data_IF_869317487089
#
_entry.id   IF_869317487089
#
_cell.length_a   1.000
_cell.length_b   1.000
_cell.length_c   1.000
_cell.angle_alpha   90.00
_cell.angle_beta   90.00
_cell.angle_gamma   90.00
#
_symmetry.space_group_name_H-M   'P 1'
#
loop_
_entity.id
_entity.type
_entity.pdbx_description
1 polymer ?
#
# COMPACT_ATOMS: atom_id res chain seq x y z
N UNK A 1 2.76 -13.43 -21.68
CA UNK A 1 3.59 -13.60 -20.54
C UNK A 1 3.51 -14.19 -19.32
N UNK A 2 3.85 -14.79 -19.19
CA UNK A 2 3.10 -15.39 -17.35
C UNK A 2 4.88 -15.17 -16.67
N UNK A 3 5.18 -14.92 -15.90
CA UNK A 3 6.01 -14.93 -14.30
C UNK A 3 6.72 -16.62 -14.21
N UNK A 4 7.55 -16.74 -14.27
CA UNK A 4 7.88 -17.93 -13.55
C UNK A 4 7.61 -18.52 -12.04
N UNK A 5 7.74 -17.70 -11.51
CA UNK A 5 7.61 -17.71 -9.93
C UNK A 5 5.81 -17.13 -9.76
N UNK A 6 5.06 -18.12 -9.13
CA UNK A 6 3.67 -17.95 -8.73
C UNK A 6 3.17 -18.38 -7.31
N UNK A 7 1.97 -18.11 -7.73
CA UNK A 7 1.39 -18.54 -5.63
C UNK A 7 -0.08 -19.12 -6.06
N UNK A 8 -0.10 -20.42 -5.88
CA UNK A 8 -0.98 -21.32 -5.63
C UNK A 8 -2.02 -20.55 -4.48
N UNK A 9 -3.30 -20.29 -5.45
CA UNK A 9 -4.17 -19.83 -4.63
C UNK A 9 -5.56 -20.90 -4.42
N UNK A 10 -6.28 -20.89 -3.13
CA UNK A 10 -7.69 -21.03 -2.98
C UNK A 10 -8.35 -20.36 -3.48
N UNK A 11 -9.86 -20.53 -4.14
CA UNK A 11 -10.52 -19.96 -4.56
C UNK A 11 -11.78 -20.15 -3.46
N UNK A 12 -12.43 -18.95 -2.67
CA UNK A 12 -13.43 -18.68 -1.85
C UNK A 12 -14.54 -18.83 -2.22
N UNK A 13 -14.79 -17.80 -3.38
CA UNK A 13 -16.09 -17.55 -3.11
C UNK A 13 -16.05 -16.65 -4.80
N UNK A 14 -16.64 -17.12 -5.83
CA UNK A 14 -17.04 -16.74 -7.06
C UNK A 14 -18.99 -16.12 -6.89
N UNK A 15 -18.80 -14.00 -7.03
CA UNK A 15 -19.48 -13.85 -7.40
C UNK A 15 -20.23 -13.24 -8.88
N UNK A 16 -21.00 -13.31 -8.64
CA UNK A 16 -21.66 -13.07 -10.70
C UNK A 16 -22.35 -11.16 -10.01
N UNK A 17 -21.55 -10.06 -10.80
CA UNK A 17 -22.32 -8.82 -10.12
C UNK A 17 -22.66 -8.39 -11.59
N UNK A 18 -24.11 -7.73 -10.95
CA UNK A 18 -25.19 -6.88 -11.63
C UNK A 18 -24.51 -6.34 -13.23
N UNK A 19 -23.23 -5.77 -12.98
CA UNK A 19 -22.73 -5.37 -14.70
C UNK A 19 -22.40 -6.32 -15.71
N UNK A 20 -22.39 -7.77 -15.36
CA UNK A 20 -21.86 -9.08 -15.62
C UNK A 20 -20.98 -9.43 -15.26
N UNK A 21 -19.76 -9.40 -14.74
CA UNK A 21 -18.91 -9.08 -14.24
C UNK A 21 -18.90 -9.99 -13.17
N UNK A 22 -17.78 -11.37 -13.16
CA UNK A 22 -17.25 -12.72 -12.06
C UNK A 22 -16.12 -12.06 -11.57
N UNK A 23 -16.78 -11.57 -10.16
CA UNK A 23 -15.67 -11.47 -9.11
C UNK A 23 -15.25 -12.23 -8.36
N UNK A 24 -13.81 -12.88 -8.32
CA UNK A 24 -13.84 -13.98 -7.37
C UNK A 24 -12.63 -13.75 -6.07
N UNK A 25 -13.00 -14.31 -5.09
CA UNK A 25 -12.16 -14.21 -3.70
C UNK A 25 -11.19 -15.19 -3.44
N UNK A 26 -10.36 -15.01 -3.58
CA UNK A 26 -9.18 -15.63 -3.56
C UNK A 26 -7.87 -15.94 -2.42
N UNK A 27 -7.50 -17.09 -2.14
CA UNK A 27 -6.26 -17.15 -1.02
C UNK A 27 -5.22 -17.41 -1.66
N UNK A 28 -4.21 -16.66 -1.33
CA UNK A 28 -2.98 -17.18 -1.51
C UNK A 28 -2.16 -18.45 -0.47
N UNK A 29 -1.90 -19.53 -0.83
CA UNK A 29 -1.21 -20.44 -0.41
C UNK A 29 0.19 -20.60 0.15
N UNK A 30 1.17 -20.63 -1.37
CA UNK A 30 2.23 -21.23 -0.86
C UNK A 30 2.39 -20.88 -2.52
N UNK A 31 4.04 -20.18 -2.34
CA UNK A 31 4.56 -19.82 -3.84
C UNK A 31 4.96 -21.58 -4.51
N UNK A 32 5.07 -21.51 -6.05
CA UNK A 32 5.46 -22.17 -6.54
C UNK A 32 6.31 -21.60 -7.88
N UNK A 33 7.13 -22.47 -8.62
CA UNK A 33 7.87 -22.16 -9.65
C UNK A 33 7.28 -23.42 -11.15
N UNK A 34 7.26 -22.39 -11.97
CA UNK A 34 6.84 -23.33 -13.27
C UNK A 34 7.90 -23.86 -13.73
N UNK A 35 7.86 -25.19 -14.01
CA UNK A 35 8.94 -26.27 -14.55
C UNK A 35 8.73 -25.90 -16.28
N UNK A 36 7.58 -26.18 -16.68
CA UNK A 36 7.36 -25.84 -17.81
C UNK A 36 5.59 -26.13 -18.31
N UNK A 37 5.49 -25.41 -19.60
CA UNK A 37 4.05 -25.07 -20.13
C UNK A 37 4.09 -26.13 -20.56
N UNK A 38 2.50 -27.36 -20.15
CA UNK A 38 2.02 -28.22 -20.81
C UNK A 38 1.18 -27.51 -21.90
N UNK A 39 0.06 -26.78 -21.71
CA UNK A 39 -0.77 -26.76 -22.98
C UNK A 39 -0.72 -24.92 -22.22
N UNK A 40 -1.59 -23.98 -23.92
CA UNK A 40 -1.87 -22.76 -23.53
C UNK A 40 -3.30 -22.47 -23.93
N UNK A 41 -3.59 -23.68 -24.57
CA UNK A 41 -5.43 -23.19 -24.91
C UNK A 41 -6.07 -24.45 -24.22
N UNK A 42 -7.70 -24.64 -23.56
CA UNK A 42 -8.39 -23.19 -23.22
C UNK A 42 -7.67 -22.33 -22.72
N UNK A 43 -7.08 -22.78 -21.27
CA UNK A 43 -6.02 -21.87 -20.65
C UNK A 43 -4.42 -22.45 -20.21
N UNK A 44 -3.85 -21.87 -19.82
CA UNK A 44 -2.16 -22.19 -19.69
C UNK A 44 -2.56 -23.14 -18.02
N UNK A 45 -1.98 -24.53 -18.50
CA UNK A 45 -1.62 -25.60 -18.20
C UNK A 45 -0.16 -25.00 -17.74
N UNK A 46 0.77 -25.80 -16.60
CA UNK A 46 2.25 -26.12 -16.17
C UNK A 46 2.53 -27.22 -15.14
N UNK A 47 3.59 -27.84 -15.50
CA UNK A 47 4.00 -28.04 -14.45
C UNK A 47 4.62 -27.44 -13.56
N UNK A 48 4.64 -27.39 -12.28
CA UNK A 48 5.00 -26.52 -10.89
C UNK A 48 5.66 -27.76 -10.12
N UNK A 49 6.93 -26.84 -9.17
CA UNK A 49 7.59 -27.49 -8.47
C UNK A 49 7.18 -26.42 -7.51
N UNK A 50 7.34 -26.98 -5.99
CA UNK A 50 7.42 -25.94 -4.50
C UNK A 50 8.37 -25.23 -4.69
N UNK A 51 8.01 -23.55 -4.00
CA UNK A 51 9.37 -22.43 -3.95
C UNK A 51 9.37 -22.39 -2.49
N UNK A 52 10.09 -22.76 -2.36
CA UNK A 52 10.11 -23.00 -0.32
C UNK A 52 10.60 -21.44 -0.19
N UNK A 53 10.32 -21.32 1.14
CA UNK A 53 10.85 -19.88 1.89
C UNK A 53 11.52 -20.67 2.76
N UNK A 54 13.57 -19.88 2.75
CA UNK A 54 13.97 -19.88 3.73
C UNK A 54 13.95 -18.94 4.52
N UNK A 55 13.80 -19.45 5.49
CA UNK A 55 13.44 -18.44 7.39
C UNK A 55 14.79 -18.58 7.97
N UNK A 56 14.95 -17.19 8.35
CA UNK A 56 16.16 -17.15 9.51
C UNK A 56 15.92 -18.13 10.70
N UNK A 57 17.14 -17.81 10.75
CA UNK A 57 17.27 -18.60 12.12
C UNK A 57 16.63 -18.43 13.39
N UNK A 58 16.03 -18.72 14.94
CA UNK A 58 15.43 -18.40 15.40
C UNK A 58 15.98 -17.38 16.22
N UNK A 59 17.20 -17.12 16.40
CA UNK A 59 17.79 -16.43 17.33
C UNK A 59 18.11 -14.86 16.30
N UNK A 60 17.76 -14.52 14.80
CA UNK A 60 17.85 -13.40 14.29
C UNK A 60 17.67 -12.29 15.07
N UNK A 61 18.81 -11.69 15.85
CA UNK A 61 18.12 -10.05 15.95
C UNK A 61 18.16 -8.98 14.89
N UNK A 62 18.79 -9.35 13.89
CA UNK A 62 18.76 -8.10 12.53
C UNK A 62 17.35 -8.60 12.19
N UNK A 63 16.64 -9.31 11.49
CA UNK A 63 15.40 -10.11 11.37
C UNK A 63 14.27 -9.90 12.59
N UNK A 64 14.23 -10.14 13.71
CA UNK A 64 13.36 -9.06 14.31
C UNK A 64 13.60 -7.82 14.40
N UNK A 65 14.34 -7.23 14.20
CA UNK A 65 14.89 -5.28 14.11
C UNK A 65 13.89 -5.14 13.13
N UNK A 66 14.17 -5.56 12.16
CA UNK A 66 13.58 -5.59 10.59
C UNK A 66 11.92 -5.79 10.67
N UNK A 67 11.39 -7.03 11.18
CA UNK A 67 9.96 -6.64 12.07
C UNK A 67 9.01 -6.00 12.65
N UNK A 68 10.05 -5.92 13.18
CA UNK A 68 9.50 -4.57 14.28
C UNK A 68 9.81 -3.28 13.41
N UNK A 69 10.86 -2.74 12.40
CA UNK A 69 10.43 -1.67 12.12
C UNK A 69 9.11 -1.76 10.92
N UNK A 70 9.22 -2.74 10.23
CA UNK A 70 8.34 -2.93 9.25
C UNK A 70 6.60 -2.95 9.92
N UNK A 71 6.56 -3.49 11.42
CA UNK A 71 5.43 -2.75 12.09
C UNK A 71 5.15 -1.62 12.85
N UNK A 72 6.31 -0.60 12.73
CA UNK A 72 6.00 0.49 13.37
C UNK A 72 5.87 1.52 11.73
N UNK A 73 6.66 1.35 10.93
CA UNK A 73 6.38 2.04 9.47
C UNK A 73 4.90 1.73 9.40
N UNK A 74 4.00 0.57 9.02
CA UNK A 74 2.76 0.43 8.76
C UNK A 74 1.90 0.96 9.56
N UNK A 75 2.15 1.16 10.67
CA UNK A 75 1.62 2.07 11.64
C UNK A 75 1.06 3.63 11.52
N UNK A 76 2.57 4.32 11.05
CA UNK A 76 2.59 5.26 10.84
C UNK A 76 1.99 5.66 9.58
N UNK A 77 1.87 4.79 8.28
CA UNK A 77 1.47 4.78 6.82
C UNK A 77 0.36 4.97 7.27
N UNK A 78 -0.61 3.99 7.95
CA UNK A 78 -1.95 4.03 8.08
C UNK A 78 -2.65 5.11 9.13
N UNK A 79 -1.65 5.59 9.94
CA UNK A 79 -2.14 7.43 10.88
C UNK A 79 -2.09 8.01 9.79
N UNK A 80 -1.00 8.16 8.87
CA UNK A 80 -0.98 9.32 8.24
C UNK A 80 -1.69 9.29 6.38
N UNK A 81 -1.86 8.04 6.07
CA UNK A 81 -2.92 8.00 4.88
C UNK A 81 -4.62 7.61 5.31
N UNK A 82 -5.18 8.99 4.84
CA UNK A 82 -6.76 8.79 5.06
C UNK A 82 -7.58 8.00 4.73
N UNK A 83 -7.06 7.48 3.24
CA UNK A 83 -7.50 6.33 2.48
C UNK A 83 -7.06 5.00 3.05
N UNK A 84 -6.81 4.78 4.14
CA UNK A 84 -6.63 3.22 4.70
C UNK A 84 -7.67 3.51 5.98
N UNK A 85 -8.64 2.24 6.27
CA UNK A 85 -9.23 2.36 7.65
C UNK A 85 -8.08 2.29 8.82
N UNK A 86 -8.57 2.92 10.00
CA UNK A 86 -7.87 2.98 10.96
C UNK A 86 -7.59 1.43 11.76
N UNK A 87 -8.71 0.92 11.73
CA UNK A 87 -8.64 -0.79 11.70
C UNK A 87 -8.02 -1.45 11.47
N UNK A 88 -7.64 -1.11 10.05
CA UNK A 88 -5.92 -1.97 9.98
C UNK A 88 -4.71 -1.92 11.00
N UNK A 89 -4.42 -0.90 11.82
CA UNK A 89 -3.78 -0.92 12.86
C UNK A 89 -3.91 -2.18 13.39
N UNK A 90 -4.86 -2.89 14.14
CA UNK A 90 -5.67 -3.87 14.66
C UNK A 90 -4.79 -5.19 13.99
N UNK A 91 -5.32 -5.33 12.73
CA UNK A 91 -4.84 -6.37 11.93
C UNK A 91 -3.32 -5.86 11.92
N UNK A 92 -2.65 -5.24 11.49
CA UNK A 92 -1.03 -5.54 11.65
C UNK A 92 -0.82 -5.43 13.22
N UNK A 93 -1.18 -5.29 14.29
CA UNK A 93 -0.76 -5.23 15.65
C UNK A 93 -0.76 -7.04 15.73
N UNK A 94 -1.69 -7.29 15.56
CA UNK A 94 -2.48 -9.02 15.66
C UNK A 94 -1.66 -9.95 14.70
N UNK A 95 -0.97 -9.44 13.35
CA UNK A 95 0.00 -10.82 13.27
C UNK A 95 0.52 -11.52 13.81
N UNK A 96 0.85 -12.50 13.80
CA UNK A 96 1.92 -13.73 14.93
C UNK A 96 2.95 -14.06 13.55
N UNK A 97 2.71 -14.58 12.46
CA UNK A 97 3.66 -14.91 11.44
C UNK A 97 3.84 -13.42 10.09
N UNK A 98 5.87 -13.47 10.96
CA UNK A 98 6.70 -12.74 10.04
C UNK A 98 6.10 -13.05 8.81
N UNK A 99 6.02 -14.05 8.30
CA UNK A 99 6.00 -14.49 6.75
C UNK A 99 4.73 -13.99 6.23
N UNK A 100 3.40 -14.34 6.82
CA UNK A 100 2.45 -13.55 6.81
C UNK A 100 2.29 -11.98 6.54
N UNK A 101 3.08 -11.49 7.64
CA UNK A 101 3.40 -9.98 7.95
C UNK A 101 3.44 -9.45 6.80
N UNK A 102 5.22 -10.01 6.30
CA UNK A 102 5.44 -9.45 4.94
C UNK A 102 4.70 -9.52 4.18
N UNK A 103 4.39 -10.66 3.37
CA UNK A 103 3.23 -10.76 2.19
C UNK A 103 2.76 -10.08 2.05
N UNK A 104 1.23 -9.68 3.72
CA UNK A 104 0.80 -8.91 3.43
C UNK A 104 0.92 -7.60 3.48
N UNK A 105 1.99 -6.74 3.67
CA UNK A 105 2.19 -5.29 3.78
C UNK A 105 2.63 -5.30 2.48
N UNK A 106 3.88 -6.49 1.80
CA UNK A 106 4.35 -6.30 0.17
C UNK A 106 2.95 -5.92 -0.68
N UNK A 107 2.19 -7.09 -0.64
CA UNK A 107 0.85 -7.32 -1.73
C UNK A 107 0.22 -5.96 -1.25
N UNK A 108 -0.32 -4.84 -0.15
CA UNK A 108 -1.06 -3.55 -0.10
C UNK A 108 0.02 -2.22 -0.08
N UNK A 109 1.60 -2.65 -0.74
CA UNK A 109 2.37 -1.62 -1.17
C UNK A 109 1.85 -1.12 -2.87
N UNK A 110 2.18 0.45 -2.67
CA UNK A 110 1.61 0.81 -3.94
C UNK A 110 2.30 0.40 -5.23
N UNK A 111 3.05 -0.86 -5.60
CA UNK A 111 4.55 -0.83 -6.28
C UNK A 111 3.87 -1.53 -7.51
N UNK A 112 4.53 -0.65 -9.08
CA UNK A 112 4.66 -1.64 -9.96
C UNK A 112 4.50 -3.16 -9.96
N UNK A 113 3.76 -3.99 -11.08
CA UNK A 113 3.59 -5.42 -10.46
C UNK A 113 5.13 -6.04 -10.72
N UNK A 114 6.08 -5.37 -11.62
CA UNK A 114 6.95 -5.60 -11.25
C UNK A 114 7.82 -6.30 -10.06
N UNK A 115 7.54 -4.77 -9.52
CA UNK A 115 8.36 -4.53 -8.25
C UNK A 115 7.45 -5.80 -7.40
N UNK A 116 5.94 -6.16 -7.37
CA UNK A 116 5.89 -6.44 -6.64
C UNK A 116 6.25 -8.15 -7.20
N UNK A 117 6.42 -8.55 -7.90
CA UNK A 117 6.93 -9.99 -8.75
C UNK A 117 8.66 -10.11 -8.22
N UNK A 118 9.26 -9.50 -7.98
CA UNK A 118 10.66 -8.97 -7.70
C UNK A 118 10.36 -9.66 -6.24
N UNK A 119 9.60 -9.25 -5.41
CA UNK A 119 9.68 -9.29 -4.18
C UNK A 119 9.29 -10.58 -3.48
N UNK A 120 8.25 -10.84 -4.92
CA UNK A 120 8.05 -12.58 -4.44
C UNK A 120 8.60 -13.66 -4.87
N UNK A 121 9.76 -13.48 -5.40
CA UNK A 121 10.75 -14.13 -5.70
C UNK A 121 12.07 -14.18 -5.40
N UNK A 122 12.00 -13.10 -3.98
CA UNK A 122 12.91 -13.94 -3.10
C UNK A 122 12.89 -14.61 -2.21
N UNK A 123 13.11 -15.78 -1.81
CA UNK A 123 13.18 -16.94 -1.05
C UNK A 123 13.78 -17.17 0.21
N UNK A 124 14.53 -16.08 0.56
CA UNK A 124 14.88 -15.79 1.77
C UNK A 124 14.16 -14.59 2.61
N UNK A 125 13.66 -15.17 2.97
CA UNK A 125 12.73 -14.21 4.37
C UNK A 125 13.12 -13.34 4.85
N UNK A 126 14.09 -12.91 5.14
CA UNK A 126 14.98 -11.47 5.53
C UNK A 126 15.39 -10.99 4.68
N UNK A 127 15.69 -11.18 3.76
CA UNK A 127 15.92 -10.16 2.12
C UNK A 127 15.07 -9.84 1.74
N UNK A 128 14.04 -11.02 1.58
CA UNK A 128 12.48 -9.92 1.06
C UNK A 128 11.64 -9.03 2.37
N UNK A 129 11.95 -9.03 3.39
CA UNK A 129 11.46 -7.89 4.53
C UNK A 129 12.49 -6.79 4.30
N UNK A 130 13.65 -7.02 4.38
CA UNK A 130 14.56 -5.69 4.18
C UNK A 130 14.25 -5.09 2.81
N UNK A 131 14.08 -5.54 1.35
CA UNK A 131 13.34 -4.79 0.36
C UNK A 131 12.09 -4.41 0.71
N UNK A 132 10.89 -5.30 1.42
CA UNK A 132 9.90 -4.70 1.93
C UNK A 132 10.23 -3.56 2.44
N UNK A 133 10.73 -3.17 3.51
CA UNK A 133 11.19 -2.05 4.40
C UNK A 133 11.61 -1.04 3.49
N UNK A 134 12.53 -1.27 2.55
CA UNK A 134 13.20 -0.38 1.81
C UNK A 134 11.63 0.07 0.85
N UNK A 135 11.36 -0.48 0.16
CA UNK A 135 9.92 -0.02 -0.42
C UNK A 135 8.69 0.84 0.05
N UNK A 136 8.45 0.50 1.58
CA UNK A 136 7.57 1.05 2.75
C UNK A 136 8.66 2.66 3.03
N UNK A 137 9.65 2.54 3.31
CA UNK A 137 10.16 4.24 3.52
C UNK A 137 10.36 5.13 2.40
N UNK A 138 10.66 4.33 0.97
CA UNK A 138 10.18 5.10 -0.44
C UNK A 138 8.84 5.45 -0.45
N UNK A 139 7.59 4.82 0.02
CA UNK A 139 6.13 5.10 0.02
C UNK A 139 5.90 6.08 1.03
N UNK A 140 6.27 6.16 1.70
CA UNK A 140 6.59 6.58 3.40
C UNK A 140 7.00 8.38 3.17
N UNK A 141 8.02 8.17 2.47
CA UNK A 141 8.45 9.55 2.06
C UNK A 141 7.45 10.54 1.12
N UNK A 142 6.67 9.75 0.42
CA UNK A 142 6.59 10.03 -0.94
C UNK A 142 4.94 10.81 -0.19
N UNK A 143 4.35 9.61 0.53
CA UNK A 143 3.14 10.21 1.79
C UNK A 143 3.62 11.32 2.26
N UNK A 144 4.37 11.49 3.08
CA UNK A 144 5.24 12.41 3.92
C UNK A 144 4.70 14.16 2.74
N UNK A 145 5.60 14.32 1.82
CA UNK A 145 5.73 15.05 1.00
C UNK A 145 4.51 15.07 0.32
N UNK A 146 3.74 14.91 -0.13
CA UNK A 146 2.24 14.79 -0.69
C UNK A 146 1.34 15.85 0.67
N UNK A 147 1.24 14.88 1.79
CA UNK A 147 0.70 15.95 3.13
C UNK A 147 0.93 17.14 3.06
N UNK A 148 2.50 17.29 3.23
CA UNK A 148 3.11 18.92 3.15
C UNK A 148 2.57 19.30 2.09
N UNK A 149 2.83 18.92 0.73
CA UNK A 149 2.04 20.14 0.24
C UNK A 149 0.28 20.21 -0.18
N UNK A 150 -0.23 19.41 0.57
CA UNK A 150 -1.81 19.55 0.85
C UNK A 150 -2.07 20.49 1.97
N UNK A 151 -0.87 20.30 3.01
CA UNK A 151 -1.06 21.61 4.16
C UNK A 151 -0.72 22.96 3.91
N UNK A 152 0.22 23.15 2.66
CA UNK A 152 0.59 24.13 1.97
C UNK A 152 -0.34 25.11 1.21
N UNK A 153 -0.88 23.92 0.57
CA UNK A 153 -2.05 24.56 -0.20
C UNK A 153 -2.98 24.95 0.29
N UNK A 154 -3.38 24.42 1.24
CA UNK A 154 -4.21 24.35 1.92
C UNK A 154 -4.80 26.02 3.15
N UNK A 155 -3.43 26.11 3.26
CA UNK A 155 -3.19 27.39 4.00
C UNK A 155 -3.07 28.54 2.96
N UNK A 156 -2.35 28.44 2.16
CA UNK A 156 -2.48 29.34 0.96
C UNK A 156 -3.82 29.63 0.32
N UNK A 157 -4.74 29.10 0.34
CA UNK A 157 -6.26 29.14 -0.01
C UNK A 157 -6.70 29.48 1.21
N UNK A 158 -6.55 29.47 2.29
CA UNK A 158 -7.57 29.98 3.45
C UNK A 158 -6.54 31.25 3.95
N UNK A 159 -5.63 31.57 3.48
CA UNK A 159 -5.06 33.28 3.50
C UNK A 159 -5.82 34.27 2.53
N UNK A 160 -5.71 33.53 0.93
CA UNK A 160 -6.50 33.93 -0.02
C UNK A 160 -7.92 34.40 0.55
N UNK A 161 -8.44 33.25 0.85
CA UNK A 161 -10.42 33.88 0.86
C UNK A 161 -10.04 34.83 2.02
N UNK A 162 -9.21 34.80 3.02
CA UNK A 162 -9.11 35.83 4.20
C UNK A 162 -9.53 37.00 3.55
N UNK A 163 -8.08 37.29 2.30
CA UNK A 163 -7.63 38.64 2.27
C UNK A 163 -9.19 38.98 1.61
N UNK A 164 -9.17 38.07 0.32
CA UNK A 164 -10.30 38.42 -0.39
C UNK A 164 -11.88 39.16 0.19
N UNK A 165 -12.10 38.41 1.38
CA UNK A 165 -13.00 39.02 2.73
C UNK A 165 -12.76 40.44 3.50
N UNK A 166 -11.50 40.44 3.94
CA UNK A 166 -11.16 41.64 4.04
C UNK A 166 -10.99 42.58 3.12
N UNK A 167 -10.82 42.52 2.07
CA UNK A 167 -10.98 43.62 1.04
C UNK A 167 -12.57 44.11 0.47
N UNK A 168 -13.39 43.22 0.54
CA UNK A 168 -15.10 43.59 0.51
C UNK A 168 -15.45 43.89 1.56
N UNK A 169 -14.69 43.53 2.86
CA UNK A 169 -15.02 44.64 3.99
C UNK A 169 -14.63 45.84 4.02
N UNK A 170 -13.58 46.08 3.58
CA UNK A 170 -13.20 47.38 3.53
C UNK A 170 -13.56 48.29 2.36
N UNK A 171 -14.18 47.59 1.19
CA UNK A 171 -14.65 48.35 0.40
C UNK A 171 -16.47 48.51 0.72
N UNK A 172 -17.12 47.71 1.15
CA UNK A 172 -18.48 47.83 1.85
C UNK A 172 -18.52 48.98 2.96
N UNK A 173 -17.44 49.15 4.03
CA UNK A 173 -17.03 50.22 4.53
C UNK A 173 -16.12 51.40 3.94
N UNK A 174 -16.32 51.60 3.00
CA UNK A 174 -15.61 52.54 2.72
C UNK A 174 -16.98 53.14 1.14
N UNK A 175 -17.48 52.32 1.20
CA UNK A 175 -18.85 52.71 0.18
C UNK A 175 -20.17 53.10 1.31
N UNK A 176 -19.78 52.69 2.44
CA UNK A 176 -21.04 53.50 3.76
C UNK A 176 -20.17 54.92 4.14
N UNK A 177 -18.85 55.27 4.46
CA UNK A 177 -18.55 56.20 4.70
C UNK A 177 -18.12 56.99 3.42
N UNK A 178 -18.35 56.99 2.45
CA UNK A 178 -18.24 57.78 1.34
C UNK A 178 -19.81 58.62 0.91
N UNK A 179 -20.83 57.31 1.29
CA UNK A 179 -22.60 58.20 1.09
C UNK A 179 -22.65 59.17 2.23
N UNK A 180 -21.95 59.38 3.41
CA UNK A 180 -21.76 60.51 4.16
C UNK A 180 -21.81 61.84 4.06
N UNK A 181 -21.08 61.45 2.54
CA UNK A 181 -20.66 62.75 1.98
C UNK A 181 -22.20 64.12 1.73
N UNK A 182 -22.69 64.73 2.17
CA UNK A 182 -23.26 65.86 1.99
C UNK A 182 -23.39 67.09 2.57
#
# INVERSE_FOLDING_TARGET
>A
DIFNVGTVAKILKVLQMPDGNTTVIIQGKKRFEIERVISEKPYITSNIKDYPEENPGKTNSEFTAIIDSIKDLSLEIIKRNPNIPSEASFAIKNIESNSFLINFVSSNLNLPVKDKQDLLEINNLQKRALETLRHMNVEFKKLEIKNDIQSKVQTDLSQQQREFFLHQQMKTIQEELGGVSH
#
